data_IF_933024776701
#
_entry.id   IF_933024776701
#
_cell.length_a   1.000
_cell.length_b   1.000
_cell.length_c   1.000
_cell.angle_alpha   90.00
_cell.angle_beta   90.00
_cell.angle_gamma   90.00
#
_symmetry.space_group_name_H-M   'P 1'
#
loop_
_entity.id
_entity.type
_entity.pdbx_description
1 polymer ?
#
# COMPACT_ATOMS: atom_id res chain seq x y z
N UNK A 1 -19.68 -4.21 -25.63
CA UNK A 1 -20.36 -4.88 -24.51
C UNK A 1 -20.55 -3.95 -23.28
N UNK A 2 -21.91 -3.83 -22.77
CA UNK A 2 -22.11 -2.74 -21.91
C UNK A 2 -20.85 -2.72 -20.65
N UNK A 3 -20.91 -1.75 -20.12
CA UNK A 3 -20.01 -1.27 -18.73
C UNK A 3 -20.59 -2.11 -18.04
N UNK A 4 -20.08 -2.87 -17.53
CA UNK A 4 -20.40 -3.30 -16.24
C UNK A 4 -21.12 -2.49 -15.43
N UNK A 5 -21.96 -2.01 -14.89
CA UNK A 5 -22.55 -0.98 -14.05
C UNK A 5 -21.90 -1.22 -12.30
N UNK A 6 -20.66 -0.46 -12.57
CA UNK A 6 -19.83 -0.70 -11.46
C UNK A 6 -20.26 0.13 -10.01
N UNK A 7 -20.88 -0.47 -9.19
CA UNK A 7 -22.10 -0.19 -8.10
C UNK A 7 -21.10 -0.58 -6.93
N UNK A 8 -21.06 0.88 -6.12
CA UNK A 8 -20.69 0.49 -4.64
C UNK A 8 -21.01 -0.15 -3.85
N UNK A 9 -20.72 -1.38 -3.08
CA UNK A 9 -21.59 -2.25 -2.70
C UNK A 9 -21.48 -2.30 -1.42
N UNK A 10 -22.65 -3.18 -0.73
CA UNK A 10 -22.29 -3.54 0.88
C UNK A 10 -21.90 -4.34 1.47
N UNK A 11 -20.76 -5.33 0.64
CA UNK A 11 -19.42 -5.37 1.01
C UNK A 11 -18.15 -4.44 0.81
N UNK A 12 -18.17 -4.07 0.02
CA UNK A 12 -17.22 -2.99 0.05
C UNK A 12 -17.53 -1.83 1.31
N UNK A 13 -18.32 -1.55 1.72
CA UNK A 13 -18.98 -0.55 2.67
C UNK A 13 -18.06 -1.10 3.50
N UNK A 14 -18.64 -3.04 4.15
CA UNK A 14 -18.50 -3.63 5.29
C UNK A 14 -16.52 -3.78 5.40
N UNK A 15 -16.11 -3.49 3.89
CA UNK A 15 -14.61 -3.95 4.14
C UNK A 15 -14.02 -2.84 4.54
N UNK A 16 -14.62 -1.68 3.86
CA UNK A 16 -13.95 -0.20 4.87
C UNK A 16 -14.11 -0.31 6.27
N UNK A 17 -14.69 -0.58 6.68
CA UNK A 17 -14.92 -0.57 8.13
C UNK A 17 -14.17 -2.31 9.15
N UNK A 18 -13.64 -2.81 8.52
CA UNK A 18 -12.28 -3.94 8.88
C UNK A 18 -11.12 -2.89 8.53
N UNK A 19 -10.95 -2.53 7.34
CA UNK A 19 -10.15 -1.59 6.92
C UNK A 19 -9.70 -0.99 8.15
N UNK A 20 -11.01 0.15 8.85
CA UNK A 20 -10.62 1.10 10.04
C UNK A 20 -10.21 0.53 11.29
N UNK A 21 -10.99 -0.93 11.53
CA UNK A 21 -10.25 -1.70 12.70
C UNK A 21 -9.23 -2.35 12.66
N UNK A 22 -8.67 -2.35 11.61
CA UNK A 22 -7.23 -2.94 11.26
C UNK A 22 -6.38 -1.94 11.32
N UNK A 23 -6.54 -0.29 11.26
CA UNK A 23 -5.70 0.44 11.41
C UNK A 23 -5.66 1.03 12.66
N UNK A 24 -6.89 0.60 13.22
CA UNK A 24 -6.80 1.20 14.73
C UNK A 24 -5.62 -0.06 16.12
N UNK A 25 -6.42 -0.81 15.21
CA UNK A 25 -5.54 -2.44 15.96
C UNK A 25 -3.80 -2.14 15.92
N UNK A 26 -3.39 -1.56 14.75
CA UNK A 26 -1.88 -1.51 14.12
C UNK A 26 -1.43 -0.10 15.05
N UNK A 27 -1.89 0.69 15.16
CA UNK A 27 -1.72 1.71 16.72
C UNK A 27 -1.63 0.94 17.68
N UNK A 28 -2.78 0.31 18.46
CA UNK A 28 -2.50 -0.08 20.18
C UNK A 28 -1.60 -1.14 19.75
N UNK A 29 -0.81 -2.03 18.34
CA UNK A 29 -0.09 -2.72 18.38
C UNK A 29 1.07 -2.24 18.95
N UNK A 30 1.26 -1.53 18.30
CA UNK A 30 2.65 -0.73 17.83
C UNK A 30 3.44 0.34 19.30
N UNK A 31 2.45 1.02 19.37
CA UNK A 31 2.37 1.58 21.27
C UNK A 31 2.76 -0.11 22.16
N UNK A 32 1.97 -1.16 21.63
CA UNK A 32 2.28 -1.91 22.87
C UNK A 32 3.49 -2.50 22.69
N UNK A 33 4.44 -2.83 21.20
CA UNK A 33 5.56 -3.40 21.15
C UNK A 33 6.48 -2.43 20.86
N UNK A 34 6.52 -0.71 21.03
CA UNK A 34 7.55 0.54 21.53
C UNK A 34 7.15 0.19 23.41
N UNK A 35 6.11 -0.05 24.11
CA UNK A 35 6.20 -0.23 25.49
C UNK A 35 7.49 -1.55 25.92
N UNK A 36 6.95 -2.42 25.21
CA UNK A 36 7.36 -3.96 25.48
C UNK A 36 8.96 -3.98 25.45
N UNK A 37 9.50 -3.05 24.26
CA UNK A 37 11.02 -3.12 24.14
C UNK A 37 11.45 -2.45 24.99
N UNK A 38 10.81 -0.62 25.51
CA UNK A 38 11.35 0.19 26.59
C UNK A 38 11.51 -0.54 27.98
N UNK A 39 10.15 -1.20 28.35
CA UNK A 39 10.66 -2.27 29.10
C UNK A 39 11.48 -3.12 30.05
N UNK A 40 12.01 -3.86 28.19
CA UNK A 40 12.90 -4.30 28.36
C UNK A 40 14.20 -4.10 28.27
N UNK A 41 14.24 -2.71 28.58
CA UNK A 41 15.21 -1.90 28.21
C UNK A 41 16.34 -1.56 26.66
N UNK A 42 15.43 -1.79 25.76
CA UNK A 42 16.12 -2.07 24.37
C UNK A 42 15.56 -0.99 23.99
N UNK A 43 16.43 0.05 24.48
CA UNK A 43 16.31 1.70 23.83
C UNK A 43 16.29 1.63 22.18
N UNK A 44 16.96 0.90 21.92
CA UNK A 44 17.26 1.18 20.15
C UNK A 44 16.60 0.30 19.68
N UNK A 45 15.77 -1.10 19.31
CA UNK A 45 14.29 -1.19 18.88
C UNK A 45 13.40 -0.66 19.51
N UNK A 46 12.76 0.30 20.45
CA UNK A 46 12.04 1.22 21.22
C UNK A 46 12.33 2.29 20.22
N UNK A 47 13.55 3.01 20.12
CA UNK A 47 13.68 3.69 19.10
C UNK A 47 13.31 3.92 17.98
N UNK A 48 13.58 2.17 16.89
CA UNK A 48 13.44 2.36 15.64
C UNK A 48 12.19 2.36 15.12
N UNK A 49 11.58 1.63 15.85
CA UNK A 49 9.78 1.42 16.44
C UNK A 49 9.36 2.72 16.01
N UNK A 50 9.86 3.55 16.73
CA UNK A 50 9.12 4.96 16.90
C UNK A 50 9.12 6.01 16.11
N UNK A 51 10.44 5.68 15.27
CA UNK A 51 10.49 6.15 13.89
C UNK A 51 9.60 5.28 13.00
N UNK A 52 10.01 4.44 12.89
CA UNK A 52 8.57 4.12 12.08
C UNK A 52 7.46 4.78 12.47
N UNK A 53 6.71 4.64 13.35
CA UNK A 53 5.35 5.02 13.91
C UNK A 53 5.17 6.27 13.01
N UNK A 54 5.97 7.14 13.46
CA UNK A 54 6.33 8.41 13.38
C UNK A 54 6.53 8.55 11.97
N UNK A 55 7.31 7.83 11.04
CA UNK A 55 7.31 8.31 9.53
C UNK A 55 6.05 7.54 9.04
N UNK A 56 5.42 7.10 8.96
CA UNK A 56 4.23 6.25 8.56
C UNK A 56 3.16 7.34 9.12
N UNK A 57 2.93 7.99 10.10
CA UNK A 57 2.18 8.82 10.53
C UNK A 57 2.60 10.51 9.70
N UNK A 58 3.02 10.86 9.81
CA UNK A 58 3.36 11.80 9.24
C UNK A 58 3.38 12.41 7.86
N UNK A 59 3.64 10.90 7.30
CA UNK A 59 3.49 10.88 5.70
C UNK A 59 2.02 10.68 5.74
N UNK A 60 1.51 9.96 5.96
CA UNK A 60 0.40 9.95 5.88
C UNK A 60 -0.38 10.75 6.30
N UNK A 61 -0.18 11.62 6.95
CA UNK A 61 -1.29 13.03 7.33
C UNK A 61 -1.25 13.91 7.05
N UNK A 62 0.38 14.17 5.93
CA UNK A 62 0.87 14.93 4.79
C UNK A 62 0.04 15.19 3.39
N UNK A 63 0.29 14.08 3.29
CA UNK A 63 -0.85 13.35 1.90
C UNK A 63 -2.26 13.70 2.43
N UNK A 64 -2.97 13.28 3.63
CA UNK A 64 -4.46 13.72 4.19
C UNK A 64 -4.64 15.00 4.57
N UNK A 65 -3.87 15.67 4.35
CA UNK A 65 -4.24 16.92 4.29
C UNK A 65 -4.10 17.60 3.27
N UNK A 66 -3.40 17.11 2.38
CA UNK A 66 -3.16 17.77 1.23
C UNK A 66 -4.28 16.97 -0.04
N UNK A 67 -4.89 15.95 -0.18
CA UNK A 67 -6.24 15.69 -0.54
C UNK A 67 -7.39 16.18 0.22
N UNK A 68 -7.07 16.50 1.13
CA UNK A 68 -8.58 16.77 1.78
C UNK A 68 -9.05 18.67 1.32
N UNK A 69 -7.69 18.99 1.41
CA UNK A 69 -7.89 20.55 0.51
C UNK A 69 -8.32 20.32 -0.63
N UNK A 70 -8.12 19.43 -1.50
CA UNK A 70 -8.21 19.55 -2.79
C UNK A 70 -9.60 18.91 -2.89
N UNK A 71 -9.74 17.88 -2.31
CA UNK A 71 -11.21 17.37 -2.24
C UNK A 71 -12.25 18.44 -1.74
N UNK A 72 -12.06 19.38 -0.64
CA UNK A 72 -12.90 20.62 -0.46
C UNK A 72 -12.89 21.74 -1.10
N UNK A 73 -11.93 21.71 -2.37
CA UNK A 73 -12.31 22.89 -2.94
C UNK A 73 -12.57 22.67 -4.79
N UNK A 74 -12.78 21.24 -4.28
CA UNK A 74 -13.29 20.60 -5.68
C UNK A 74 -15.09 21.14 -5.44
N UNK A 75 -15.96 21.54 -6.49
CA UNK A 75 -17.49 21.70 -6.76
C UNK A 75 -18.17 20.76 -6.64
N UNK A 76 -17.36 19.49 -7.49
CA UNK A 76 -18.26 17.86 -7.80
C UNK A 76 -17.67 17.01 -6.36
N UNK A 77 -16.71 17.32 -5.73
CA UNK A 77 -16.71 16.30 -4.59
C UNK A 77 -17.38 16.96 -3.03
N UNK A 78 -17.21 18.38 -3.16
CA UNK A 78 -18.34 19.63 -2.69
C UNK A 78 -19.29 20.37 -2.82
N UNK A 79 -20.38 19.82 -3.03
CA UNK A 79 -21.75 21.00 -3.90
C UNK A 79 -22.18 21.31 -3.30
N UNK A 80 -22.18 21.18 -1.84
CA UNK A 80 -23.13 21.71 -1.28
C UNK A 80 -22.42 23.29 -0.46
N UNK A 81 -21.30 22.96 -0.68
CA UNK A 81 -20.04 24.52 -0.44
C UNK A 81 -20.28 24.60 0.92
N UNK A 82 -20.42 23.48 1.74
CA UNK A 82 -20.46 23.71 3.27
C UNK A 82 -19.16 23.50 3.67
N UNK A 83 -18.91 24.45 4.59
CA UNK A 83 -17.31 24.27 5.46
C UNK A 83 -17.28 23.06 6.20
N UNK A 84 -16.88 21.76 5.55
CA UNK A 84 -16.50 20.78 6.29
C UNK A 84 -17.49 20.20 7.31
N UNK A 85 -17.40 18.80 7.04
CA UNK A 85 -18.50 18.03 8.26
C UNK A 85 -18.69 18.69 9.48
N UNK A 86 -17.94 19.81 10.05
CA UNK A 86 -17.54 20.07 11.44
C UNK A 86 -17.66 21.83 11.49
N UNK A 87 -17.99 22.56 10.28
CA UNK A 87 -17.66 23.87 10.39
C UNK A 87 -16.09 24.47 10.52
N UNK A 88 -15.23 23.25 10.47
CA UNK A 88 -14.27 23.53 10.99
C UNK A 88 -13.44 24.74 10.00
N UNK A 89 -12.87 25.97 11.07
CA UNK A 89 -11.60 26.40 10.14
C UNK A 89 -10.35 26.15 9.63
N UNK A 90 -9.97 26.66 8.62
CA UNK A 90 -8.36 26.11 8.15
C UNK A 90 -7.51 25.40 9.11
N UNK A 91 -7.61 26.36 10.30
CA UNK A 91 -6.43 26.08 11.41
C UNK A 91 -7.01 24.90 12.29
N UNK A 92 -7.97 24.61 12.47
CA UNK A 92 -8.87 23.00 12.68
C UNK A 92 -8.46 21.90 11.98
N UNK A 93 -8.46 22.32 10.79
CA UNK A 93 -8.36 20.54 9.94
C UNK A 93 -6.77 20.72 10.28
N UNK A 94 -5.70 21.90 10.18
CA UNK A 94 -4.52 21.46 10.45
C UNK A 94 -3.91 20.94 11.70
N UNK A 95 -4.47 21.45 13.12
CA UNK A 95 -4.81 21.16 13.92
C UNK A 95 -5.46 19.29 14.18
N UNK A 96 -6.33 19.26 13.26
CA UNK A 96 -7.08 17.54 13.18
C UNK A 96 -5.77 16.86 12.93
N UNK A 97 -4.90 17.00 11.74
CA UNK A 97 -3.95 16.56 11.30
C UNK A 97 -2.47 16.34 12.13
N UNK A 98 -2.21 17.30 12.62
CA UNK A 98 -1.23 17.81 13.40
C UNK A 98 -1.33 16.38 14.15
N UNK A 99 -2.89 16.08 15.24
CA UNK A 99 -3.03 15.43 16.12
C UNK A 99 -3.35 13.87 15.43
N UNK A 100 -3.04 14.02 14.22
CA UNK A 100 -2.77 12.07 13.95
C UNK A 100 -4.65 11.63 13.57
N UNK A 101 -5.63 12.98 13.59
CA UNK A 101 -6.78 12.62 13.57
C UNK A 101 -7.28 12.79 12.22
N UNK A 102 -6.67 12.93 11.29
CA UNK A 102 -6.74 12.88 9.78
C UNK A 102 -7.86 12.12 9.28
N UNK A 103 -6.94 10.93 9.05
CA UNK A 103 -7.23 9.19 8.64
C UNK A 103 -8.35 8.89 9.10
N UNK A 104 -9.18 9.46 10.26
CA UNK A 104 -10.16 9.27 10.91
C UNK A 104 -11.45 10.22 10.05
N UNK A 105 -11.26 11.49 9.95
CA UNK A 105 -12.37 11.99 9.30
C UNK A 105 -12.68 11.84 7.66
N UNK A 106 -11.48 11.10 7.23
CA UNK A 106 -11.49 10.18 5.76
C UNK A 106 -12.28 9.27 5.81
N UNK A 107 -12.13 8.26 7.03
CA UNK A 107 -13.12 6.96 6.83
C UNK A 107 -14.29 7.36 7.34
N UNK A 108 -14.43 8.39 8.21
CA UNK A 108 -15.84 8.61 8.41
C UNK A 108 -17.22 9.21 7.45
N UNK A 109 -15.76 10.10 6.38
CA UNK A 109 -17.18 10.74 5.12
C UNK A 109 -17.06 9.72 4.30
N UNK A 110 -16.33 8.29 4.11
CA UNK A 110 -16.44 7.78 3.22
C UNK A 110 -17.30 6.76 3.35
N UNK A 111 -17.44 6.37 4.68
CA UNK A 111 -18.70 5.60 5.93
C UNK A 111 -20.02 6.32 5.67
N UNK A 112 -19.64 7.49 5.97
CA UNK A 112 -21.35 8.50 6.03
C UNK A 112 -22.02 8.39 4.59
N UNK A 113 -20.93 8.79 3.54
CA UNK A 113 -21.03 8.77 2.16
C UNK A 113 -21.94 7.57 1.17
N UNK A 114 -20.94 6.78 1.63
CA UNK A 114 -20.68 5.17 1.40
C UNK A 114 -22.51 4.71 2.02
N UNK A 115 -22.69 4.86 3.29
CA UNK A 115 -24.47 4.41 3.66
C UNK A 115 -25.09 5.16 3.03
N UNK A 116 -25.18 6.56 2.70
CA UNK A 116 -26.41 7.63 2.49
C UNK A 116 -26.72 6.34 0.99
N UNK A 117 -25.64 6.19 0.22
CA UNK A 117 -25.76 5.63 -1.40
C UNK A 117 -26.20 4.09 -1.54
N UNK A 118 -26.03 3.20 -0.41
CA UNK A 118 -26.01 2.14 -0.31
C UNK A 118 -27.36 1.98 0.02
N UNK A 119 -27.87 2.27 1.02
CA UNK A 119 -28.90 1.85 2.30
C UNK A 119 -30.12 3.08 2.28
N UNK A 120 -30.18 4.03 1.42
CA UNK A 120 -30.96 5.57 1.95
C UNK A 120 -31.31 5.94 0.31
N UNK A 121 -30.62 5.58 -0.75
CA UNK A 121 -30.80 6.26 -2.29
C UNK A 121 -31.17 5.14 -3.05
N UNK A 122 -32.66 4.51 -3.06
CA UNK A 122 -33.06 3.79 -4.67
C UNK A 122 -33.99 4.04 -5.34
N UNK A 123 -34.56 5.51 -5.27
CA UNK A 123 -35.70 5.62 -6.15
C UNK A 123 -35.22 7.59 -6.59
N UNK A 124 -34.25 8.05 -6.39
CA UNK A 124 -34.33 9.09 -6.48
C UNK A 124 -33.05 9.77 -7.81
N UNK A 125 -32.58 9.04 -8.55
CA UNK A 125 -30.99 9.38 -8.96
C UNK A 125 -31.59 9.07 -10.43
N UNK A 126 -31.25 9.69 -11.74
CA UNK A 126 -30.93 9.85 -12.51
C UNK A 126 -29.85 8.06 -12.75
N UNK A 127 -29.58 7.76 -13.65
CA UNK A 127 -28.33 6.28 -14.45
C UNK A 127 -27.18 7.50 -14.43
N UNK A 128 -26.81 8.39 -14.91
CA UNK A 128 -25.71 9.02 -15.16
C UNK A 128 -25.14 9.50 -13.40
N UNK A 129 -26.20 10.32 -12.54
CA UNK A 129 -26.27 10.83 -11.55
C UNK A 129 -25.81 9.35 -10.77
N UNK A 130 -25.90 8.46 -10.35
CA UNK A 130 -25.76 7.60 -10.00
C UNK A 130 -24.39 7.00 -10.01
N UNK A 131 -24.24 6.76 -11.26
CA UNK A 131 -22.83 6.24 -11.90
C UNK A 131 -21.54 7.07 -11.48
N UNK A 132 -21.90 8.45 -11.39
CA UNK A 132 -20.82 9.66 -10.56
C UNK A 132 -20.51 9.42 -9.12
N UNK A 133 -21.74 9.51 -8.53
CA UNK A 133 -21.82 8.87 -6.91
C UNK A 133 -20.94 7.93 -6.39
N UNK A 134 -21.46 7.05 -7.20
CA UNK A 134 -20.76 5.23 -7.15
C UNK A 134 -19.34 5.72 -7.42
N UNK A 135 -19.12 6.56 -8.48
CA UNK A 135 -17.22 6.82 -8.77
C UNK A 135 -16.82 7.55 -8.17
N UNK A 136 -17.43 8.65 -7.24
CA UNK A 136 -17.09 9.36 -6.73
C UNK A 136 -16.36 8.72 -5.28
N UNK A 137 -17.38 7.54 -4.68
CA UNK A 137 -16.88 6.92 -3.81
C UNK A 137 -16.03 5.48 -3.87
N UNK A 138 -15.79 5.18 -5.01
CA UNK A 138 -14.46 4.56 -5.73
C UNK A 138 -13.45 5.38 -5.49
N UNK A 139 -13.21 6.83 -6.14
CA UNK A 139 -12.32 7.59 -5.93
C UNK A 139 -11.59 7.90 -4.24
N UNK A 140 -12.50 8.15 -3.20
CA UNK A 140 -12.53 8.21 -2.28
C UNK A 140 -11.57 6.88 -1.51
N UNK A 141 -12.53 5.73 -1.71
CA UNK A 141 -11.85 4.71 -1.11
C UNK A 141 -10.29 4.47 -1.56
N UNK A 142 -10.21 4.81 -3.05
CA UNK A 142 -8.57 4.59 -3.61
C UNK A 142 -7.98 5.86 -2.71
N UNK A 143 -7.69 6.80 -2.30
CA UNK A 143 -7.06 7.23 -1.67
C UNK A 143 -6.98 6.86 -0.52
N UNK A 144 -7.57 6.33 0.61
CA UNK A 144 -7.42 5.77 1.65
C UNK A 144 -7.04 4.61 1.56
N UNK A 145 -7.06 3.69 0.59
CA UNK A 145 -6.33 2.45 0.19
C UNK A 145 -4.81 2.67 0.26
N UNK A 146 -4.40 4.24 -0.49
CA UNK A 146 -3.00 4.35 -0.91
C UNK A 146 -2.24 4.85 0.54
N UNK A 147 -3.71 5.87 1.18
CA UNK A 147 -2.79 6.36 2.19
C UNK A 147 -2.66 4.87 3.28
N UNK A 148 -3.29 3.80 3.85
CA UNK A 148 -3.12 2.84 4.28
C UNK A 148 -1.80 2.34 3.48
N UNK A 149 -1.90 1.82 2.07
CA UNK A 149 -0.61 1.43 1.38
C UNK A 149 0.75 2.34 2.16
N UNK A 150 0.78 3.83 1.67
CA UNK A 150 2.11 4.13 2.79
C UNK A 150 2.65 3.60 3.98
N UNK A 151 1.56 4.14 4.90
CA UNK A 151 1.32 3.55 6.28
C UNK A 151 2.50 1.66 5.96
N UNK A 152 1.73 1.29 5.29
CA UNK A 152 2.17 -0.10 5.90
C UNK A 152 3.63 -0.41 5.34
N UNK A 153 4.31 -0.01 4.17
CA UNK A 153 5.18 0.48 3.46
C UNK A 153 6.40 1.25 4.74
N UNK A 154 5.75 2.01 4.63
CA UNK A 154 6.80 3.07 5.87
C UNK A 154 7.02 2.71 7.53
N UNK A 155 5.81 1.98 7.63
CA UNK A 155 5.87 1.86 9.33
C UNK A 155 5.88 0.33 8.91
N UNK A 156 4.71 -0.17 8.76
CA UNK A 156 4.66 -2.20 8.87
C UNK A 156 5.94 -2.61 9.07
N UNK A 157 5.89 -2.54 7.30
CA UNK A 157 6.83 -3.15 6.90
C UNK A 157 8.44 -3.29 7.61
N UNK A 158 8.74 -1.76 7.97
CA UNK A 158 10.25 -2.15 8.58
C UNK A 158 9.91 -2.41 10.01
N UNK A 159 9.07 -2.30 10.56
CA UNK A 159 8.79 -2.68 12.16
C UNK A 159 8.61 -4.72 11.66
N UNK A 160 8.05 -4.98 11.03
CA UNK A 160 8.14 -6.44 10.40
C UNK A 160 9.49 -6.57 10.59
N UNK A 161 10.36 -6.28 9.72
CA UNK A 161 11.62 -6.43 9.51
C UNK A 161 12.59 -6.67 10.60
N UNK A 162 12.44 -5.25 11.52
CA UNK A 162 13.31 -5.48 13.00
C UNK A 162 12.56 -6.48 13.75
N UNK A 163 11.01 -6.88 14.19
CA UNK A 163 10.45 -7.85 14.77
C UNK A 163 11.39 -9.12 14.14
N UNK A 164 11.22 -9.32 12.86
CA UNK A 164 12.10 -10.48 12.25
C UNK A 164 13.68 -10.83 12.72
N UNK A 165 14.01 -9.43 12.68
CA UNK A 165 15.51 -9.64 12.86
C UNK A 165 15.75 -10.22 14.62
N UNK A 166 15.11 -9.61 15.29
CA UNK A 166 15.09 -10.00 16.88
C UNK A 166 14.57 -11.37 17.00
N UNK A 167 13.17 -11.68 16.51
CA UNK A 167 13.10 -13.27 16.65
C UNK A 167 14.35 -14.42 15.79
N UNK A 168 14.59 -14.14 14.51
CA UNK A 168 15.95 -15.13 14.36
C UNK A 168 16.95 -14.72 14.72
N UNK A 169 17.31 -13.70 15.87
CA UNK A 169 18.65 -13.84 16.55
C UNK A 169 18.73 -14.89 17.40
N UNK A 170 17.57 -14.18 18.69
CA UNK A 170 17.44 -14.48 19.80
C UNK A 170 16.61 -16.21 20.16
N UNK A 171 16.41 -16.75 18.88
CA UNK A 171 15.24 -18.62 18.91
C UNK A 171 14.51 -18.46 20.11
N UNK A 172 13.69 -17.50 21.25
CA UNK A 172 12.99 -17.28 21.53
C UNK A 172 11.40 -16.94 21.24
N UNK A 173 10.73 -17.51 20.83
CA UNK A 173 9.40 -17.01 20.64
C UNK A 173 8.32 -17.76 21.11
N UNK A 174 7.50 -16.84 21.37
CA UNK A 174 5.84 -17.81 21.42
C UNK A 174 5.13 -18.18 20.42
N UNK A 175 3.98 -18.89 20.15
CA UNK A 175 3.67 -19.18 19.35
C UNK A 175 2.46 -17.85 18.55
N UNK A 176 2.22 -17.06 19.43
CA UNK A 176 1.78 -16.00 19.57
C UNK A 176 2.39 -15.05 18.09
N UNK A 177 3.69 -14.54 18.77
CA UNK A 177 4.55 -14.16 17.63
C UNK A 177 4.13 -14.18 16.76
N UNK A 178 4.33 -15.69 16.00
CA UNK A 178 4.42 -16.20 14.64
C UNK A 178 3.67 -16.12 14.08
N UNK A 179 2.35 -16.16 14.89
CA UNK A 179 0.87 -15.98 14.51
C UNK A 179 0.53 -14.22 13.94
N UNK A 180 1.27 -13.44 15.04
CA UNK A 180 1.45 -11.77 14.19
C UNK A 180 1.54 -11.25 13.39
N UNK A 181 2.62 -12.16 13.12
CA UNK A 181 3.92 -11.17 11.92
C UNK A 181 3.35 -12.40 10.69
N UNK A 182 2.59 -13.40 10.80
CA UNK A 182 1.53 -13.99 9.72
C UNK A 182 0.92 -12.76 9.62
N UNK A 183 -0.23 -12.84 10.24
CA UNK A 183 -1.16 -11.61 10.00
C UNK A 183 -0.38 -10.66 9.54
N UNK A 184 0.42 -9.74 10.15
CA UNK A 184 1.19 -8.68 9.65
C UNK A 184 1.67 -8.63 8.22
N UNK A 185 2.41 -9.81 8.06
CA UNK A 185 2.39 -9.95 5.81
C UNK A 185 1.13 -9.76 5.45
N UNK A 186 0.06 -10.57 6.08
CA UNK A 186 -1.22 -10.79 5.35
C UNK A 186 -1.66 -8.91 5.09
N UNK A 187 -1.79 -8.69 6.39
CA UNK A 187 -2.48 -7.38 6.35
C UNK A 187 -1.35 -6.66 4.77
N UNK A 188 -0.04 -6.56 5.28
CA UNK A 188 0.99 -5.79 4.12
C UNK A 188 0.29 -6.29 2.65
N UNK A 189 0.36 -7.36 2.43
CA UNK A 189 -0.30 -7.78 1.05
C UNK A 189 -1.86 -7.44 0.63
N UNK A 190 -2.58 -7.56 1.23
CA UNK A 190 -3.71 -7.24 1.22
C UNK A 190 -4.07 -5.32 1.42
N UNK A 191 -3.35 -4.95 1.73
CA UNK A 191 -3.57 -3.15 1.55
C UNK A 191 -2.92 -3.08 0.11
N UNK A 192 -2.19 -3.70 -0.69
CA UNK A 192 -1.57 -3.68 -1.84
C UNK A 192 -2.65 -4.63 -2.85
N UNK A 193 -3.72 -5.14 -2.86
CA UNK A 193 -4.61 -6.16 -3.55
C UNK A 193 -5.33 -4.70 -3.27
N UNK A 194 -5.89 -4.28 -2.02
CA UNK A 194 -7.17 -3.13 -2.37
C UNK A 194 -7.15 -2.08 -2.79
N UNK A 195 -5.43 -1.12 -2.62
CA UNK A 195 -4.95 -0.11 -3.70
C UNK A 195 -5.38 -0.72 -5.30
N UNK A 196 -4.65 -1.64 -5.38
CA UNK A 196 -4.53 -2.30 -6.83
C UNK A 196 -6.37 -2.16 -7.49
N UNK A 197 -7.09 -2.60 -6.63
CA UNK A 197 -8.46 -2.97 -6.70
C UNK A 197 -9.34 -1.83 -6.67
N UNK A 198 -9.14 -0.78 -6.02
CA UNK A 198 -9.86 0.50 -6.20
C UNK A 198 -9.41 1.27 -7.01
N UNK A 199 -7.95 1.41 -7.33
CA UNK A 199 -7.61 1.93 -8.35
C UNK A 199 -8.03 1.88 -10.07
N UNK A 200 -8.46 0.63 -10.14
CA UNK A 200 -9.42 -0.48 -10.86
C UNK A 200 -10.31 0.34 -11.54
N UNK A 201 -11.06 0.03 -10.29
CA UNK A 201 -12.89 0.63 -10.61
C UNK A 201 -12.55 2.51 -10.49
N UNK A 202 -11.69 3.00 -9.97
CA UNK A 202 -11.58 4.64 -9.85
C UNK A 202 -11.67 5.29 -11.16
N UNK A 203 -10.69 4.28 -11.76
CA UNK A 203 -10.21 4.43 -13.41
C UNK A 203 -11.79 3.91 -14.58
N UNK A 204 -12.16 4.89 -15.08
CA UNK A 204 -13.38 4.44 -16.43
C UNK A 204 -13.00 3.52 -17.23
N UNK A 205 -11.83 3.68 -17.70
CA UNK A 205 -11.17 3.06 -19.01
C UNK A 205 -10.56 2.10 -18.84
N UNK A 206 -10.36 1.78 -17.60
CA UNK A 206 -9.44 0.08 -16.96
C UNK A 206 -10.35 -1.13 -16.84
N UNK A 207 -10.30 -2.02 -17.26
CA UNK A 207 -11.53 -3.41 -17.00
C UNK A 207 -11.22 -3.66 -15.35
N UNK A 208 -12.12 -3.83 -14.45
CA UNK A 208 -12.31 -4.18 -13.47
C UNK A 208 -11.35 -5.70 -12.73
N UNK A 209 -11.40 -5.59 -11.87
CA UNK A 209 -10.82 -7.01 -11.70
C UNK A 209 -11.63 -7.51 -10.70
N UNK A 210 -12.00 -8.83 -11.24
CA UNK A 210 -12.99 -10.20 -11.01
C UNK A 210 -12.58 -10.17 -9.08
N UNK A 211 -13.74 -10.34 -8.24
CA UNK A 211 -13.54 -10.49 -7.28
C UNK A 211 -13.78 -12.33 -7.47
N UNK A 212 -12.48 -13.07 -6.80
CA UNK A 212 -12.70 -14.22 -6.54
C UNK A 212 -11.72 -14.72 -7.24
N UNK A 213 -11.22 -15.90 -7.98
CA UNK A 213 -9.94 -16.55 -8.02
C UNK A 213 -8.82 -15.35 -8.86
N UNK A 214 -8.72 -14.41 -9.31
CA UNK A 214 -7.94 -13.43 -9.95
C UNK A 214 -7.44 -12.92 -8.51
N UNK A 215 -8.31 -12.38 -7.65
CA UNK A 215 -7.85 -11.64 -6.24
C UNK A 215 -7.22 -12.70 -5.51
N UNK A 216 -7.62 -13.77 -5.57
CA UNK A 216 -7.16 -14.81 -4.56
C UNK A 216 -5.38 -15.02 -5.03
N UNK A 217 -5.25 -15.19 -6.22
CA UNK A 217 -3.90 -15.79 -6.69
C UNK A 217 -2.84 -14.13 -7.20
N UNK A 218 -3.37 -12.76 -7.30
CA UNK A 218 -2.86 -11.91 -7.06
C UNK A 218 -2.35 -11.57 -5.64
N UNK A 219 -3.19 -11.55 -4.48
CA UNK A 219 -3.01 -12.01 -3.13
C UNK A 219 -1.81 -12.99 -2.81
N UNK A 220 -1.93 -14.29 -3.44
CA UNK A 220 -1.11 -15.38 -3.09
C UNK A 220 0.61 -15.05 -3.40
N UNK A 221 0.52 -14.18 -4.79
CA UNK A 221 1.39 -13.46 -5.84
C UNK A 221 2.30 -12.71 -5.08
N UNK A 222 1.66 -11.34 -4.31
CA UNK A 222 2.05 -10.04 -3.52
C UNK A 222 2.06 -10.77 -2.21
N UNK A 223 1.53 -11.74 -1.27
CA UNK A 223 1.94 -12.27 0.14
C UNK A 223 3.41 -12.86 -0.14
N UNK A 224 3.70 -14.30 -1.14
CA UNK A 224 4.67 -14.73 -1.16
C UNK A 224 5.85 -14.00 -1.89
N UNK A 225 6.15 -12.92 -3.01
CA UNK A 225 7.06 -12.36 -2.82
C UNK A 225 7.41 -11.14 -1.72
N UNK A 226 6.76 -10.70 -1.21
CA UNK A 226 6.88 -9.95 0.18
C UNK A 226 7.49 -10.35 1.01
N UNK A 227 6.70 -11.53 1.57
CA UNK A 227 7.67 -12.57 2.87
C UNK A 227 8.40 -13.13 2.63
N UNK A 228 9.63 -13.27 0.95
CA UNK A 228 10.30 -14.14 0.39
C UNK A 228 11.46 -13.19 0.90
N UNK A 229 11.03 -11.68 0.20
CA UNK A 229 12.31 -10.72 0.32
C UNK A 229 12.41 -10.14 1.81
N UNK A 230 11.40 -9.87 2.55
CA UNK A 230 11.69 -9.40 3.99
C UNK A 230 12.22 -10.25 4.48
N UNK A 231 12.08 -11.82 4.71
CA UNK A 231 12.68 -12.85 5.28
C UNK A 231 14.12 -12.76 4.83
N UNK A 232 14.36 -12.70 3.60
CA UNK A 232 15.70 -12.55 3.05
C UNK A 232 16.65 -11.27 3.27
N UNK A 233 15.96 -9.96 3.19
CA UNK A 233 16.53 -8.69 4.01
C UNK A 233 17.15 -8.85 5.37
N UNK A 234 15.89 -9.48 6.33
CA UNK A 234 16.20 -9.91 7.74
C UNK A 234 17.39 -10.83 7.88
N UNK A 235 17.91 -11.84 6.89
CA UNK A 235 18.90 -12.27 7.07
C UNK A 235 20.22 -11.75 6.23
N UNK A 236 20.07 -10.28 5.77
CA UNK A 236 21.42 -9.80 5.21
C UNK A 236 21.38 -8.74 6.57
N UNK A 237 20.45 -8.34 7.13
CA UNK A 237 20.63 -7.61 8.16
C UNK A 237 21.75 -8.27 9.41
N UNK A 238 20.77 -9.82 9.66
CA UNK A 238 21.92 -10.41 10.83
C UNK A 238 23.36 -10.61 10.45
N UNK A 239 23.25 -10.45 8.99
CA UNK A 239 24.39 -10.87 8.20
C UNK A 239 25.89 -9.69 9.01
N UNK A 240 25.27 -8.21 8.41
CA UNK A 240 25.78 -7.39 8.49
C UNK A 240 24.73 -6.44 8.64
N UNK A 241 25.37 -5.28 9.18
CA UNK A 241 24.78 -3.83 9.71
C UNK A 241 25.19 -3.10 8.76
N UNK A 242 26.25 -3.36 7.33
CA UNK A 242 26.30 -2.64 6.53
C UNK A 242 25.00 -2.73 5.27
N UNK A 243 24.41 -3.79 5.88
CA UNK A 243 23.26 -4.11 4.68
C UNK A 243 22.10 -2.86 4.94
N UNK A 244 21.72 -1.80 5.70
CA UNK A 244 21.25 -0.70 6.29
C UNK A 244 21.74 -0.05 4.82
N UNK A 245 22.80 0.32 4.82
CA UNK A 245 23.55 1.35 3.87
C UNK A 245 23.20 0.38 2.91
N UNK A 246 23.24 -0.66 2.17
CA UNK A 246 23.01 -0.72 1.14
C UNK A 246 21.86 -1.05 0.91
N UNK A 247 20.66 -0.93 1.75
CA UNK A 247 19.12 -0.96 1.39
C UNK A 247 18.58 0.62 0.75
N UNK A 248 19.28 1.61 2.05
CA UNK A 248 19.91 2.99 1.91
C UNK A 248 19.47 3.21 0.55
N UNK A 249 20.83 2.63 -0.09
CA UNK A 249 21.13 2.63 -1.41
C UNK A 249 19.95 2.41 -2.59
N UNK A 250 19.67 0.96 -2.19
CA UNK A 250 18.40 0.63 -3.17
C UNK A 250 17.50 1.51 -3.54
N UNK A 251 16.94 1.89 -1.89
CA UNK A 251 15.68 3.15 -1.88
C UNK A 251 16.16 4.31 -2.57
N UNK A 252 17.18 4.41 -2.77
CA UNK A 252 17.78 6.36 -3.05
C UNK A 252 17.66 5.63 -4.77
N UNK A 253 18.13 4.76 -5.16
CA UNK A 253 17.97 4.49 -6.55
C UNK A 253 16.33 3.66 -7.35
N UNK A 254 15.70 3.43 -6.88
CA UNK A 254 14.49 3.25 -6.43
C UNK A 254 13.77 4.73 -6.83
N UNK A 255 14.07 5.52 -6.06
CA UNK A 255 13.49 7.01 -5.84
C UNK A 255 13.85 7.88 -7.09
N UNK A 256 15.15 7.48 -7.58
CA UNK A 256 15.62 8.10 -8.43
C UNK A 256 14.91 7.84 -9.77
N UNK A 257 14.90 6.80 -9.85
CA UNK A 257 14.24 5.63 -11.37
C UNK A 257 13.14 6.29 -11.40
N UNK A 258 12.08 6.60 -10.02
CA UNK A 258 11.16 6.89 -10.08
C UNK A 258 10.75 8.59 -9.96
N UNK A 259 11.59 9.04 -10.34
CA UNK A 259 12.02 10.51 -10.89
C UNK A 259 12.46 10.45 -11.90
N UNK A 260 12.91 9.83 -12.95
CA UNK A 260 13.13 9.58 -13.88
C UNK A 260 11.56 9.54 -15.05
N UNK A 261 11.16 8.71 -14.28
CA UNK A 261 9.82 8.33 -14.86
C UNK A 261 8.94 9.40 -14.69
N UNK A 262 8.96 10.75 -14.60
CA UNK A 262 8.25 11.98 -14.71
C UNK A 262 6.83 11.64 -14.25
N UNK A 263 7.03 11.00 -12.98
CA UNK A 263 5.79 11.52 -12.40
C UNK A 263 5.04 12.58 -11.87
N UNK A 264 3.38 12.90 -12.09
CA UNK A 264 2.78 14.12 -11.92
C UNK A 264 1.72 13.80 -11.14
N UNK A 265 1.83 13.35 -9.77
CA UNK A 265 0.85 12.87 -9.03
C UNK A 265 0.03 13.93 -8.18
N UNK A 266 0.88 14.63 -7.78
CA UNK A 266 0.89 15.83 -6.71
C UNK A 266 0.95 17.22 -7.43
N UNK A 267 -0.22 18.05 -6.99
CA UNK A 267 -0.73 19.82 -7.04
C UNK A 267 0.85 20.40 -7.28
N UNK A 268 1.99 20.16 -5.87
CA UNK A 268 2.83 20.42 -5.33
C UNK A 268 4.02 20.20 -5.84
N UNK A 269 4.94 20.56 -6.08
CA UNK A 269 6.35 20.35 -6.32
C UNK A 269 6.71 19.27 -5.35
N UNK A 270 6.58 19.74 -3.90
CA UNK A 270 7.25 19.36 -2.60
C UNK A 270 6.18 18.16 -2.21
N UNK A 271 5.48 18.03 -2.65
CA UNK A 271 4.76 16.98 -2.09
C UNK A 271 4.71 15.81 -3.68
N UNK A 272 4.97 16.10 -4.94
CA UNK A 272 5.60 15.17 -5.88
C UNK A 272 7.00 14.76 -5.18
N UNK A 273 7.87 15.25 -4.70
CA UNK A 273 9.39 14.43 -4.47
C UNK A 273 9.21 13.85 -2.88
N UNK A 274 8.29 13.77 -2.22
CA UNK A 274 7.83 13.23 -1.43
C UNK A 274 7.25 11.78 -1.78
N UNK A 275 6.36 11.75 -2.82
CA UNK A 275 5.39 10.78 -3.36
C UNK A 275 6.22 10.18 -3.78
N UNK A 276 7.30 10.74 -4.52
CA UNK A 276 8.17 10.03 -5.72
C UNK A 276 9.79 8.94 -4.48
N UNK A 277 9.32 9.59 -3.35
CA UNK A 277 10.23 9.06 -2.21
C UNK A 277 9.80 7.81 -1.22
N UNK A 278 8.13 8.00 -1.16
CA UNK A 278 7.68 6.74 -1.01
C UNK A 278 7.16 5.67 -1.52
N UNK A 279 7.15 6.17 -2.98
CA UNK A 279 7.21 5.08 -3.85
C UNK A 279 8.35 4.31 -4.04
N UNK A 280 9.59 4.73 -4.11
CA UNK A 280 10.70 4.19 -4.11
C UNK A 280 10.96 3.41 -3.00
N UNK A 281 10.31 3.48 -1.40
CA UNK A 281 10.19 2.85 -0.37
C UNK A 281 9.46 1.57 -0.57
N UNK A 282 8.33 1.75 -1.36
CA UNK A 282 7.83 0.44 -2.02
C UNK A 282 8.73 -0.49 -2.58
N UNK A 283 8.93 0.56 -3.55
CA UNK A 283 10.20 -0.01 -4.77
C UNK A 283 11.27 -1.06 -4.22
N UNK A 284 11.52 -0.25 -2.93
CA UNK A 284 12.45 -1.73 -2.31
C UNK A 284 12.06 -3.61 -1.57
N UNK A 285 11.02 -3.11 -1.65
CA UNK A 285 10.31 -4.30 -1.01
C UNK A 285 9.06 -5.13 -1.97
N UNK A 286 8.37 -4.32 -2.83
CA UNK A 286 7.87 -5.01 -3.78
C UNK A 286 7.79 -4.47 -5.35
N UNK A 287 7.41 -4.60 -5.98
CA UNK A 287 7.15 -4.60 -7.45
C UNK A 287 5.38 -3.68 -7.05
N UNK A 288 6.35 -2.13 -7.66
CA UNK A 288 4.75 -0.88 -7.29
C UNK A 288 4.43 -0.80 -9.12
N UNK A 289 3.72 -0.32 -9.78
CA UNK A 289 3.64 -0.40 -10.82
C UNK A 289 2.99 1.59 -11.24
N UNK A 290 3.99 2.54 -11.11
CA UNK A 290 4.11 4.22 -11.10
C UNK A 290 3.76 4.21 -12.43
N UNK A 291 3.96 3.70 -13.30
CA UNK A 291 3.63 4.49 -14.77
C UNK A 291 2.60 4.02 -16.14
N UNK A 292 1.89 2.82 -15.18
CA UNK A 292 0.87 2.37 -16.01
C UNK A 292 1.09 1.63 -17.29
N UNK A 293 1.77 2.25 -18.36
CA UNK A 293 2.00 1.19 -19.36
C UNK A 293 3.53 0.39 -19.68
N UNK A 294 3.36 -0.28 -20.78
CA UNK A 294 5.01 -1.56 -21.54
C UNK A 294 5.70 -1.49 -19.97
N UNK A 295 5.24 -2.09 -18.38
CA UNK A 295 5.96 -1.75 -17.18
C UNK A 295 6.67 -3.38 -17.71
N UNK A 296 6.31 -4.33 -18.88
CA UNK A 296 6.96 -5.80 -18.86
C UNK A 296 8.15 -5.91 -18.74
N UNK A 297 9.14 -4.97 -19.27
CA UNK A 297 11.03 -5.57 -19.12
C UNK A 297 11.25 -4.90 -17.68
N UNK A 298 10.79 -3.70 -17.49
CA UNK A 298 11.20 -3.30 -15.59
C UNK A 298 10.43 -4.24 -14.69
N UNK A 299 9.25 -4.73 -15.27
CA UNK A 299 8.66 -6.08 -13.63
C UNK A 299 10.07 -7.09 -14.01
N UNK A 300 10.49 -7.86 -15.20
CA UNK A 300 11.15 -8.67 -15.38
C UNK A 300 12.71 -8.72 -15.29
N UNK A 301 13.14 -7.11 -15.07
CA UNK A 301 14.75 -6.95 -14.54
C UNK A 301 14.49 -7.32 -12.85
N UNK A 302 13.07 -5.94 -12.27
CA UNK A 302 13.01 -6.28 -10.73
C UNK A 302 13.01 -7.43 -10.34
N UNK A 303 12.21 -8.85 -11.25
CA UNK A 303 11.60 -9.70 -10.36
C UNK A 303 13.32 -10.85 -10.69
N UNK A 304 13.82 -10.03 -11.82
CA UNK A 304 15.12 -11.28 -11.70
C UNK A 304 16.44 -10.67 -10.60
N UNK A 305 16.20 -9.29 -10.38
CA UNK A 305 17.68 -9.05 -9.39
C UNK A 305 16.59 -9.03 -7.50
N UNK A 306 15.58 -9.16 -7.85
CA UNK A 306 14.96 -9.85 -6.32
C UNK A 306 15.09 -11.50 -6.16
N UNK A 307 15.06 -12.03 -7.07
CA UNK A 307 15.19 -13.79 -7.33
C UNK A 307 16.59 -13.53 -6.96
N UNK A 308 17.85 -12.91 -7.64
CA UNK A 308 18.94 -13.12 -6.87
C UNK A 308 19.65 -12.61 -5.36
N UNK A 309 18.99 -11.53 -4.94
CA UNK A 309 19.04 -11.57 -3.92
C UNK A 309 18.27 -12.07 -2.72
N UNK A 310 17.24 -13.04 -3.20
CA UNK A 310 16.22 -14.07 -2.36
C UNK A 310 17.36 -15.37 -2.18
N UNK A 311 17.74 -15.82 -3.63
CA UNK A 311 18.94 -17.03 -3.61
C UNK A 311 20.19 -16.25 -2.80
N UNK A 312 20.58 -15.18 -2.70
CA UNK A 312 22.42 -14.93 -2.36
C UNK A 312 22.20 -14.87 -0.45
N UNK A 313 20.91 -14.14 0.00
CA UNK A 313 20.95 -13.85 1.67
C UNK A 313 21.10 -15.55 2.29
N UNK A 314 20.14 -16.24 2.08
CA UNK A 314 20.70 -17.48 2.83
C UNK A 314 21.96 -17.97 2.72
N UNK A 315 22.44 -18.21 1.14
CA UNK A 315 23.95 -18.94 0.86
C UNK A 315 24.94 -17.99 1.63
N UNK A 316 25.17 -16.42 1.52
CA UNK A 316 25.87 -15.75 2.19
C UNK A 316 26.08 -15.76 3.89
N UNK A 317 24.74 -15.95 4.71
CA UNK A 317 24.43 -16.36 5.74
C UNK A 317 25.22 -17.75 6.05
N UNK A 318 24.79 -18.54 5.49
CA UNK A 318 25.59 -20.09 5.81
C UNK A 318 26.70 -20.24 5.17
N UNK A 319 27.09 -19.24 4.38
CA UNK A 319 29.05 -19.31 4.20
C UNK A 319 29.77 -18.61 5.22
N UNK A 320 29.59 -17.36 5.45
CA UNK A 320 29.99 -15.96 6.27
C UNK A 320 29.41 -16.54 7.91
N UNK A 321 28.45 -17.12 8.20
CA UNK A 321 28.23 -17.28 9.85
C UNK A 321 27.63 -18.18 10.30
N UNK A 322 28.34 -19.64 9.77
CA UNK A 322 27.84 -20.69 9.95
C UNK A 322 27.60 -20.96 11.85
N UNK A 323 28.21 -20.64 12.26
CA UNK A 323 28.00 -20.87 13.79
C UNK A 323 26.81 -19.88 14.85
N UNK A 324 26.32 -19.23 14.20
CA UNK A 324 25.10 -18.14 14.41
C UNK A 324 24.03 -18.52 14.39
N UNK A 325 23.24 -19.48 13.90
CA UNK A 325 21.88 -20.01 13.88
C UNK A 325 21.91 -21.64 13.65
N UNK A 326 20.88 -22.20 14.09
CA UNK A 326 21.00 -23.67 14.33
C UNK A 326 20.83 -23.99 12.42
N UNK A 327 21.40 -24.98 12.11
CA UNK A 327 21.32 -25.32 11.22
C UNK A 327 19.81 -25.92 10.54
N UNK A 328 18.98 -26.19 11.68
CA UNK A 328 17.95 -26.30 11.19
C UNK A 328 16.22 -24.77 10.93
N UNK A 329 16.91 -23.95 11.69
CA UNK A 329 16.49 -22.71 11.60
C UNK A 329 16.73 -22.31 10.38
N UNK A 330 17.84 -22.23 10.04
CA UNK A 330 18.26 -21.45 8.66
C UNK A 330 17.58 -22.52 7.52
N UNK A 331 17.73 -23.94 7.12
CA UNK A 331 16.99 -24.55 6.27
C UNK A 331 15.60 -24.06 5.99
N UNK A 332 14.75 -24.08 7.69
CA UNK A 332 13.19 -24.04 7.45
C UNK A 332 13.19 -21.83 6.86
N UNK A 333 13.98 -21.33 6.98
CA UNK A 333 13.70 -19.78 7.04
C UNK A 333 14.62 -20.16 4.85
N UNK A 334 15.22 -20.68 4.72
CA UNK A 334 15.84 -21.01 3.21
C UNK A 334 14.77 -21.67 2.94
N UNK A 335 14.07 -22.67 2.99
CA UNK A 335 12.95 -23.18 2.58
C UNK A 335 11.83 -22.11 2.32
N UNK A 336 11.22 -21.69 3.42
CA UNK A 336 10.15 -20.41 3.20
C UNK A 336 10.66 -19.48 2.33
N UNK A 337 12.03 -19.12 2.46
CA UNK A 337 12.13 -17.64 1.14
C UNK A 337 12.74 -18.54 -0.19
N UNK A 338 12.69 -19.74 -0.79
CA UNK A 338 12.81 -20.35 -1.87
C UNK A 338 11.19 -21.09 -2.46
N UNK A 339 10.75 -21.30 -1.63
CA UNK A 339 9.61 -21.42 -2.05
C UNK A 339 8.41 -20.66 -2.00
N UNK A 340 8.60 -19.72 -1.37
CA UNK A 340 7.77 -18.22 -1.61
C UNK A 340 8.01 -17.44 -2.88
N UNK A 341 9.61 -17.63 -3.05
CA UNK A 341 9.95 -16.91 -4.46
C UNK A 341 9.29 -17.55 -5.44
N UNK A 342 9.47 -18.76 -5.37
CA UNK A 342 9.00 -19.59 -7.12
C UNK A 342 7.53 -19.41 -6.96
N UNK A 343 7.06 -19.74 -5.71
CA UNK A 343 5.29 -19.75 -5.40
C UNK A 343 4.61 -18.27 -5.84
N UNK A 344 5.34 -17.67 -5.60
CA UNK A 344 5.09 -16.09 -6.18
C UNK A 344 5.48 -16.00 -7.46
N UNK A 345 6.44 -16.19 -8.03
CA UNK A 345 6.70 -16.08 -9.50
C UNK A 345 5.84 -16.77 -10.45
N UNK A 346 5.12 -18.44 -9.60
CA UNK A 346 4.05 -18.86 -10.33
C UNK A 346 2.69 -17.94 -10.44
N UNK A 347 2.50 -17.36 -8.87
CA UNK A 347 0.97 -16.79 -8.80
C UNK A 347 1.40 -16.01 -10.00
N UNK A 348 2.69 -15.03 -10.18
CA UNK A 348 2.51 -14.14 -11.10
C UNK A 348 2.39 -14.26 -12.20
N UNK A 349 2.89 -15.29 -13.08
CA UNK A 349 2.74 -15.92 -14.78
C UNK A 349 1.45 -16.01 -14.76
N UNK A 350 0.59 -16.82 -13.62
CA UNK A 350 -0.42 -17.25 -13.92
C UNK A 350 -1.91 -16.11 -13.72
N UNK A 351 -1.38 -15.26 -13.05
CA UNK A 351 -1.96 -13.83 -13.03
C UNK A 351 -1.86 -13.16 -14.46
N UNK A 352 -0.88 -13.00 -14.92
CA UNK A 352 -0.42 -12.21 -15.81
C UNK A 352 -1.19 -13.01 -17.21
N UNK A 353 -0.75 -14.28 -17.56
CA UNK A 353 -1.34 -15.61 -18.61
C UNK A 353 -2.88 -15.45 -18.44
N UNK A 354 -3.34 -15.99 -17.43
CA UNK A 354 -4.70 -16.28 -17.48
C UNK A 354 -5.76 -15.10 -16.84
N UNK A 355 -5.66 -14.55 -15.89
CA UNK A 355 -6.30 -13.84 -15.08
C UNK A 355 -6.05 -12.33 -15.25
N UNK A 356 -5.32 -11.87 -15.89
CA UNK A 356 -5.24 -10.32 -15.88
C UNK A 356 -6.10 -10.07 -16.81
N UNK A 357 -7.38 -8.74 -16.54
CA UNK A 357 -7.86 -8.45 -17.19
C UNK A 357 -7.47 -7.68 -18.37
N UNK A 358 -6.62 -8.52 -19.62
CA UNK A 358 -6.62 -7.42 -21.03
C UNK A 358 -7.54 -6.81 -21.30
N UNK A 359 -7.10 -5.36 -21.38
CA UNK A 359 -7.84 -4.50 -21.93
C UNK A 359 -7.64 -4.74 -23.48
N UNK A 360 -8.94 -4.26 -24.21
CA UNK A 360 -8.86 -4.41 -25.95
C UNK A 360 -7.33 -3.74 -26.23
N UNK A 361 -6.71 -4.51 -27.45
CA UNK A 361 -6.12 -3.54 -27.94
C UNK A 361 -6.24 -2.37 -28.41
N UNK A 362 -5.81 -1.01 -28.70
CA UNK A 362 -5.92 0.51 -28.87
C UNK A 362 -7.00 0.88 -28.57
N UNK A 363 -6.43 2.21 -27.76
CA UNK A 363 -7.18 3.62 -27.90
C UNK A 363 -5.55 3.88 -27.71
N UNK A 364 -5.42 4.61 -28.93
CA UNK A 364 -4.52 5.81 -28.31
C UNK A 364 -5.32 7.00 -28.32
N UNK A 365 -4.81 8.08 -27.59
CA UNK A 365 -5.61 9.52 -27.15
C UNK A 365 -6.40 10.47 -28.35
N UNK A 366 -7.82 10.10 -27.99
CA UNK A 366 -8.77 11.08 -28.16
C UNK A 366 -9.53 11.92 -27.05
N UNK A 367 -9.05 12.72 -26.60
CA UNK A 367 -9.63 13.36 -25.79
C UNK A 367 -11.14 14.57 -26.21
N UNK A 368 -11.89 14.17 -25.52
CA UNK A 368 -13.17 14.86 -25.34
C UNK A 368 -14.90 14.75 -24.68
N UNK A 369 -15.04 14.41 -23.70
CA UNK A 369 -16.12 14.17 -23.08
C UNK A 369 -15.85 15.28 -21.86
N UNK A 370 -16.58 16.87 -22.00
CA UNK A 370 -16.44 18.11 -20.93
C UNK A 370 -17.58 17.57 -20.10
N UNK A 371 -16.90 16.71 -19.00
CA UNK A 371 -17.22 16.02 -18.22
C UNK A 371 -16.80 17.19 -16.93
N UNK A 372 -17.15 17.61 -15.95
CA UNK A 372 -16.69 18.19 -14.62
C UNK A 372 -15.68 17.68 -14.29
N UNK A 373 -14.38 17.34 -14.61
CA UNK A 373 -13.12 16.83 -14.19
C UNK A 373 -12.79 17.46 -12.37
N UNK A 374 -12.96 16.27 -11.85
CA UNK A 374 -12.98 16.34 -10.46
C UNK A 374 -11.19 16.71 -10.17
N UNK A 375 -10.44 17.28 -8.92
CA UNK A 375 -8.84 17.33 -8.93
C UNK A 375 -8.53 15.82 -8.78
N UNK A 376 -9.50 14.56 -7.77
CA UNK A 376 -9.66 13.38 -7.78
C UNK A 376 -9.52 12.61 -8.78
N UNK A 377 -9.80 12.80 -9.43
CA UNK A 377 -10.43 12.32 -11.02
C UNK A 377 -9.07 12.22 -11.73
N UNK A 378 -8.22 13.98 -11.65
CA UNK A 378 -7.19 14.33 -11.80
C UNK A 378 -5.89 13.51 -11.63
N UNK A 379 -6.19 13.54 -10.49
CA UNK A 379 -4.78 12.91 -9.83
C UNK A 379 -4.42 11.75 -10.20
N UNK A 380 -5.89 10.30 -10.37
CA UNK A 380 -5.68 8.69 -10.49
C UNK A 380 -5.60 9.07 -11.55
N UNK A 381 -5.95 9.82 -12.38
CA UNK A 381 -5.73 9.96 -13.91
C UNK A 381 -4.45 10.00 -14.77
N UNK A 382 -3.53 10.88 -13.62
CA UNK A 382 -2.16 11.50 -13.77
C UNK A 382 -1.34 10.90 -13.10
N UNK A 383 -2.15 9.60 -12.24
CA UNK A 383 -1.11 8.60 -11.92
C UNK A 383 -0.97 7.23 -12.63
N UNK A 384 -1.77 7.11 -13.66
CA UNK A 384 -1.48 6.34 -15.12
C UNK A 384 -0.83 6.95 -16.38
N UNK A 385 -1.02 7.93 -16.66
CA UNK A 385 -0.64 8.55 -17.98
C UNK A 385 0.66 9.02 -17.27
N UNK A 386 1.55 9.79 -18.96
CA UNK A 386 2.56 9.75 -19.23
C UNK A 386 3.31 11.34 -18.26
#
# INVERSE_FOLDING_TARGET
MPQSNIQYTKLRWLLTIVGLVLYVVDIWTDIGLALKYFQEKQYVWTGLTLVFVLAGLLVTQIFSYAWYRDDTNDVVMNPEGKETILGMSKGGLVTLHLFGVGIFTRYYHLLKRGFKVVWTTTNSYTLEQRREVHHNLFCLATDLSMLKLFEAFLESVPQLLLQLCIVLSHNECSVLQYFSMGFSFFNIAWALVDYRRCLRRSLPHIREMPSGLPTTIYLLYKLCTITSRILSYSLLLILSTYTTVALTVVWLLATTWTHLLKTNFCSSKGLELLYRAVIGAILTFTFFNVKGQDTKVAMIIYYFLHSLINIMAPLLLALLRPETQTATSLLIVSGLIFGGSVLGLVSLMLYYLLLHPKGGRHEADEVDGLGRETETMRRMRNFVQP
#
